data_IF_419487071941
#
_entry.id   IF_419487071941
#
_cell.length_a   1.000
_cell.length_b   1.000
_cell.length_c   1.000
_cell.angle_alpha   90.00
_cell.angle_beta   90.00
_cell.angle_gamma   90.00
#
_symmetry.space_group_name_H-M   'P 1'
#
loop_
_entity.id
_entity.type
_entity.pdbx_description
1 polymer ?
#
# COMPACT_ATOMS: atom_id res chain seq x y z
N UNK A 1 16.97 -8.08 32.14
CA UNK A 1 18.29 -9.49 32.35
C UNK A 1 18.71 -9.68 31.24
N UNK A 2 19.82 -10.46 32.20
CA UNK A 2 20.92 -10.48 30.28
C UNK A 2 20.18 -11.86 29.90
N UNK A 3 19.73 -11.86 28.35
CA UNK A 3 19.04 -12.67 27.31
C UNK A 3 20.51 -14.04 27.66
N UNK A 4 20.15 -15.14 28.53
CA UNK A 4 21.29 -16.21 27.85
C UNK A 4 21.22 -16.59 26.72
N UNK A 5 22.70 -16.86 26.07
CA UNK A 5 22.14 -17.53 24.46
C UNK A 5 22.35 -19.00 24.69
N UNK A 6 21.02 -19.72 23.86
CA UNK A 6 20.63 -20.98 23.62
C UNK A 6 21.56 -21.86 22.88
N UNK A 7 22.27 -22.64 22.90
CA UNK A 7 23.21 -23.71 21.88
C UNK A 7 22.40 -25.14 21.95
N UNK A 8 22.17 -25.55 20.99
CA UNK A 8 21.14 -26.57 20.78
C UNK A 8 22.82 -27.79 19.98
N UNK A 9 23.20 -28.90 20.92
CA UNK A 9 23.98 -29.79 20.39
C UNK A 9 23.05 -31.11 19.72
N UNK A 10 23.48 -31.57 19.02
CA UNK A 10 22.30 -33.12 18.18
C UNK A 10 23.52 -33.61 17.89
N UNK A 11 23.72 -35.04 18.37
CA UNK A 11 24.69 -36.07 18.11
C UNK A 11 23.76 -37.33 18.47
N UNK A 12 23.95 -38.42 18.04
CA UNK A 12 23.97 -39.24 18.41
C UNK A 12 24.09 -40.39 19.42
N UNK A 13 25.33 -39.96 19.75
CA UNK A 13 25.92 -40.75 20.76
C UNK A 13 26.28 -39.76 22.27
N UNK A 14 25.30 -39.69 23.18
CA UNK A 14 25.71 -39.17 24.45
C UNK A 14 26.62 -38.83 24.98
N UNK A 15 27.79 -39.70 25.29
CA UNK A 15 29.07 -39.60 25.51
C UNK A 15 29.37 -37.49 24.56
N UNK A 16 29.38 -37.32 23.84
CA UNK A 16 29.77 -36.30 22.68
C UNK A 16 28.62 -35.63 23.30
N UNK A 17 27.87 -35.59 23.34
CA UNK A 17 26.95 -34.41 24.62
C UNK A 17 27.24 -33.95 25.44
N UNK A 18 27.66 -35.16 26.43
CA UNK A 18 28.04 -34.52 27.74
C UNK A 18 29.31 -33.69 27.73
N UNK A 19 30.01 -33.93 26.72
CA UNK A 19 31.33 -33.71 26.22
C UNK A 19 31.31 -32.10 25.94
N UNK A 20 30.82 -32.16 25.18
CA UNK A 20 30.42 -31.03 24.57
C UNK A 20 29.56 -29.45 25.24
N UNK A 21 28.82 -30.51 26.15
CA UNK A 21 28.09 -29.71 27.10
C UNK A 21 29.17 -29.71 28.62
N UNK A 22 30.35 -30.34 28.40
CA UNK A 22 30.63 -29.28 29.61
C UNK A 22 32.03 -28.64 29.26
N UNK A 23 32.74 -28.76 27.84
CA UNK A 23 33.18 -28.11 27.11
C UNK A 23 32.64 -26.62 27.48
N UNK A 24 31.58 -26.19 26.43
CA UNK A 24 31.09 -24.86 26.54
C UNK A 24 30.48 -24.25 27.70
N UNK A 25 29.98 -25.17 28.69
CA UNK A 25 29.53 -25.00 29.60
C UNK A 25 30.88 -23.91 30.56
N UNK A 26 31.94 -25.07 30.82
CA UNK A 26 33.25 -24.09 31.35
C UNK A 26 33.52 -23.30 30.32
N UNK A 27 34.08 -22.92 29.27
CA UNK A 27 34.44 -21.65 28.18
C UNK A 27 33.55 -20.87 28.18
N UNK A 28 32.42 -20.83 28.14
CA UNK A 28 31.02 -19.57 28.14
C UNK A 28 29.74 -20.07 28.71
N UNK A 29 30.73 -20.04 30.24
CA UNK A 29 29.09 -19.81 30.68
C UNK A 29 28.26 -18.83 30.91
N UNK A 30 28.12 -18.26 30.19
CA UNK A 30 27.07 -17.25 29.80
C UNK A 30 25.83 -17.92 28.90
N UNK A 31 25.91 -19.12 28.31
CA UNK A 31 25.26 -19.92 27.03
C UNK A 31 24.65 -21.53 27.88
N UNK A 32 23.39 -21.29 27.57
CA UNK A 32 22.81 -22.58 27.77
C UNK A 32 23.21 -23.37 27.02
N UNK A 33 23.12 -24.97 27.20
CA UNK A 33 23.26 -25.94 25.84
C UNK A 33 22.46 -27.13 26.60
N UNK A 34 21.43 -27.14 25.29
CA UNK A 34 20.30 -27.67 25.04
C UNK A 34 20.74 -29.05 24.58
N UNK A 35 20.43 -30.18 24.66
CA UNK A 35 20.91 -31.45 24.03
C UNK A 35 19.62 -32.51 23.21
N UNK A 36 19.97 -33.32 21.87
CA UNK A 36 19.18 -33.87 21.21
C UNK A 36 19.87 -34.78 21.56
N UNK A 37 19.07 -36.25 20.73
CA UNK A 37 19.69 -37.44 20.48
C UNK A 37 19.57 -38.37 18.90
N UNK A 38 18.69 -37.02 18.66
CA UNK A 38 18.15 -37.97 17.60
C UNK A 38 18.26 -35.97 16.63
N UNK A 39 18.32 -36.36 15.23
CA UNK A 39 17.37 -35.25 14.56
C UNK A 39 16.44 -35.10 14.68
N UNK A 40 15.66 -35.40 13.92
CA UNK A 40 13.95 -35.45 14.64
C UNK A 40 13.62 -34.38 15.69
N UNK A 41 14.55 -35.35 16.77
CA UNK A 41 14.04 -34.61 18.31
C UNK A 41 14.97 -32.96 18.14
N UNK A 42 16.03 -32.88 17.43
CA UNK A 42 17.06 -31.94 16.94
C UNK A 42 16.34 -31.10 16.53
N UNK A 43 15.13 -31.09 15.25
CA UNK A 43 14.50 -30.29 14.66
C UNK A 43 13.34 -29.97 15.72
N UNK A 44 12.53 -30.30 16.19
CA UNK A 44 11.33 -30.24 17.17
C UNK A 44 12.10 -29.20 18.19
N UNK A 45 13.16 -29.62 18.61
CA UNK A 45 13.48 -28.79 20.08
C UNK A 45 14.49 -27.43 19.39
N UNK A 46 14.75 -27.27 18.13
CA UNK A 46 15.10 -25.93 17.43
C UNK A 46 14.07 -25.01 17.57
N UNK A 47 12.92 -25.77 16.78
CA UNK A 47 11.42 -24.77 16.78
C UNK A 47 10.81 -24.11 18.12
N UNK A 48 10.72 -25.16 18.84
CA UNK A 48 10.37 -24.64 20.37
C UNK A 48 11.17 -24.04 20.90
N UNK A 49 12.34 -24.44 20.87
CA UNK A 49 13.44 -23.52 21.69
C UNK A 49 13.90 -22.34 21.36
N UNK A 50 14.31 -22.13 19.86
CA UNK A 50 14.78 -21.09 19.01
C UNK A 50 16.28 -21.06 19.52
N UNK A 51 16.49 -21.80 19.87
CA UNK A 51 18.12 -21.88 19.84
C UNK A 51 19.32 -20.60 18.49
N UNK A 52 20.67 -20.01 19.39
CA UNK A 52 21.08 -18.60 18.86
C UNK A 52 22.35 -19.49 17.93
N UNK A 53 22.61 -20.63 18.09
CA UNK A 53 23.25 -21.37 16.98
C UNK A 53 23.16 -23.09 17.39
N UNK A 54 23.22 -24.19 16.38
CA UNK A 54 23.15 -25.60 17.02
C UNK A 54 24.75 -26.37 16.19
N UNK A 55 25.01 -27.07 17.16
CA UNK A 55 25.76 -27.61 16.74
C UNK A 55 25.28 -29.25 16.35
N UNK A 56 26.09 -29.94 15.14
CA UNK A 56 25.58 -30.67 14.58
C UNK A 56 26.33 -31.74 14.49
N UNK A 57 26.18 -32.85 14.68
CA UNK A 57 26.62 -34.03 14.24
C UNK A 57 26.32 -34.81 13.00
N UNK A 58 27.19 -34.81 11.48
CA UNK A 58 26.93 -35.00 10.53
C UNK A 58 26.69 -36.87 10.52
N UNK A 59 27.35 -37.66 11.18
CA UNK A 59 26.90 -39.11 11.57
C UNK A 59 26.30 -39.71 12.50
N UNK A 60 24.92 -39.23 11.84
CA UNK A 60 23.60 -40.19 13.10
C UNK A 60 22.90 -41.04 12.27
N UNK A 61 22.23 -41.56 12.99
CA UNK A 61 21.14 -42.78 12.25
C UNK A 61 19.83 -42.52 11.96
N UNK A 62 19.43 -42.73 11.05
CA UNK A 62 18.11 -42.79 10.01
C UNK A 62 17.59 -41.50 9.98
N UNK A 63 18.44 -40.16 10.02
CA UNK A 63 18.87 -39.04 9.62
C UNK A 63 19.84 -38.27 9.69
N UNK A 64 20.71 -38.26 8.86
CA UNK A 64 21.93 -37.54 8.93
C UNK A 64 22.24 -35.98 9.23
N UNK A 65 23.01 -35.67 9.58
CA UNK A 65 22.92 -33.98 9.93
C UNK A 65 22.65 -33.27 8.54
N UNK A 66 23.16 -33.46 7.38
CA UNK A 66 22.85 -33.09 6.07
C UNK A 66 21.55 -32.61 6.09
N UNK A 67 20.26 -33.99 6.30
CA UNK A 67 18.88 -34.09 6.34
C UNK A 67 18.69 -33.16 7.41
N UNK A 68 19.07 -33.05 8.61
CA UNK A 68 18.38 -31.92 9.63
C UNK A 68 18.75 -30.55 9.03
N UNK A 69 19.71 -30.10 8.65
CA UNK A 69 20.34 -28.80 8.54
C UNK A 69 19.45 -28.33 6.97
N UNK A 70 18.99 -29.30 6.41
CA UNK A 70 18.40 -28.62 4.81
C UNK A 70 16.88 -28.70 5.78
N UNK A 71 16.23 -29.84 6.64
CA UNK A 71 15.14 -29.21 7.37
C UNK A 71 14.87 -27.99 7.91
N UNK A 72 16.14 -27.53 8.67
CA UNK A 72 16.33 -26.27 9.25
C UNK A 72 16.32 -25.02 8.89
N UNK A 73 16.80 -25.25 7.52
CA UNK A 73 16.94 -23.93 6.76
C UNK A 73 15.81 -23.69 5.64
N UNK A 74 15.06 -24.73 5.51
CA UNK A 74 13.74 -24.64 4.87
C UNK A 74 12.54 -24.37 5.72
N UNK A 75 13.10 -24.06 6.60
CA UNK A 75 11.59 -23.90 8.00
C UNK A 75 11.39 -22.28 8.40
N UNK A 76 10.78 -21.34 8.21
CA UNK A 76 11.05 -19.80 8.39
C UNK A 76 11.49 -19.69 10.22
N UNK A 77 11.07 -20.28 10.60
CA UNK A 77 10.93 -20.07 12.09
C UNK A 77 13.02 -20.61 12.56
N UNK A 78 13.35 -21.23 11.79
CA UNK A 78 14.74 -21.68 12.60
C UNK A 78 15.70 -21.23 11.24
N UNK A 79 15.43 -20.65 10.21
CA UNK A 79 16.28 -20.97 8.79
C UNK A 79 17.29 -19.38 9.04
N UNK A 80 17.32 -18.58 10.23
CA UNK A 80 18.35 -17.70 10.49
C UNK A 80 19.08 -18.43 11.74
N UNK A 81 18.72 -19.39 11.98
CA UNK A 81 19.62 -20.13 12.95
C UNK A 81 21.07 -20.29 12.44
N UNK A 82 22.05 -20.25 13.31
CA UNK A 82 23.81 -20.82 12.63
C UNK A 82 23.75 -22.05 12.74
N UNK A 83 23.98 -22.86 11.82
CA UNK A 83 24.74 -24.50 12.17
C UNK A 83 26.01 -24.38 11.99
N UNK A 84 26.35 -25.72 12.77
CA UNK A 84 27.87 -25.49 12.99
C UNK A 84 27.91 -27.20 13.16
N UNK A 85 28.30 -27.66 11.92
CA UNK A 85 28.57 -29.03 11.50
C UNK A 85 29.58 -30.03 12.17
N UNK A 86 29.38 -30.83 12.49
CA UNK A 86 30.66 -31.71 13.14
C UNK A 86 30.87 -33.14 12.66
N UNK A 87 31.74 -32.99 12.30
CA UNK A 87 32.30 -34.10 11.00
C UNK A 87 33.58 -35.12 11.41
N UNK A 88 33.89 -36.04 11.11
CA UNK A 88 34.62 -37.14 11.66
C UNK A 88 35.54 -37.03 10.49
N UNK A 89 35.22 -36.28 9.53
CA UNK A 89 36.52 -36.56 8.06
C UNK A 89 37.21 -35.04 8.02
N UNK A 90 38.78 -34.83 7.83
CA UNK A 90 39.41 -33.72 8.18
C UNK A 90 39.57 -33.75 6.54
N UNK A 91 39.50 -34.01 5.36
CA UNK A 91 40.32 -34.39 4.27
C UNK A 91 39.46 -34.29 3.08
N UNK A 92 37.81 -34.53 3.37
CA UNK A 92 37.08 -34.77 2.10
C UNK A 92 36.34 -33.00 1.98
N UNK A 93 37.21 -32.56 0.70
CA UNK A 93 36.66 -30.77 0.32
C UNK A 93 35.39 -30.84 -0.24
N UNK A 94 34.33 -32.43 -1.14
CA UNK A 94 33.32 -32.14 -1.26
C UNK A 94 32.51 -32.36 -0.74
N UNK A 95 32.54 -33.23 0.41
CA UNK A 95 31.36 -33.49 1.40
C UNK A 95 31.38 -32.03 2.38
N UNK A 96 32.78 -31.19 2.39
CA UNK A 96 32.30 -29.78 3.33
C UNK A 96 31.58 -28.47 1.71
N UNK A 97 31.91 -28.63 1.18
CA UNK A 97 31.47 -27.96 -0.11
C UNK A 97 29.75 -28.42 -0.31
N UNK A 98 29.27 -29.43 -0.15
CA UNK A 98 27.91 -29.79 -0.22
C UNK A 98 27.22 -29.09 0.96
N UNK A 99 28.20 -29.46 1.92
CA UNK A 99 28.09 -28.65 3.05
C UNK A 99 27.22 -27.29 3.00
N UNK A 100 28.33 -26.59 2.66
CA UNK A 100 28.25 -25.38 2.28
C UNK A 100 27.30 -25.17 1.80
N UNK A 101 26.63 -25.66 0.06
CA UNK A 101 25.53 -25.23 -0.56
C UNK A 101 24.20 -25.47 0.06
N UNK A 102 24.18 -26.74 1.13
CA UNK A 102 22.93 -27.05 2.05
C UNK A 102 22.49 -25.79 3.06
N UNK A 103 23.56 -24.95 3.37
CA UNK A 103 23.68 -24.06 4.15
C UNK A 103 24.28 -24.25 5.66
N UNK A 104 25.00 -25.03 5.84
CA UNK A 104 25.65 -24.86 7.10
C UNK A 104 26.60 -24.00 7.16
N UNK A 105 26.69 -23.26 8.49
CA UNK A 105 27.29 -22.07 8.18
C UNK A 105 29.17 -22.29 8.48
N UNK A 106 29.52 -23.51 9.00
CA UNK A 106 30.66 -23.41 9.58
C UNK A 106 30.93 -24.90 9.67
N UNK A 107 32.11 -25.64 9.78
CA UNK A 107 32.21 -27.35 9.93
C UNK A 107 33.68 -26.69 10.60
N UNK A 108 33.33 -28.08 11.80
CA UNK A 108 34.58 -28.42 12.59
C UNK A 108 35.23 -29.90 12.90
N UNK A 109 36.53 -30.67 12.45
CA UNK A 109 36.25 -31.83 12.89
C UNK A 109 36.80 -32.30 13.74
N UNK A 110 36.56 -33.63 14.14
CA UNK A 110 36.62 -35.23 15.46
C UNK A 110 37.85 -35.14 15.27
N UNK A 111 38.51 -35.20 16.23
CA UNK A 111 38.48 -34.76 17.59
C UNK A 111 38.37 -33.48 17.69
N UNK A 112 37.10 -33.08 18.72
CA UNK A 112 36.81 -31.65 18.76
C UNK A 112 38.03 -31.27 19.53
N UNK A 113 38.88 -29.99 18.65
CA UNK A 113 39.77 -29.07 19.43
C UNK A 113 38.67 -28.02 20.22
N UNK A 114 38.94 -27.76 21.42
CA UNK A 114 38.40 -27.09 22.73
C UNK A 114 38.14 -25.81 22.24
N UNK A 115 39.51 -24.80 21.95
CA UNK A 115 39.55 -23.80 21.55
C UNK A 115 39.12 -23.09 19.88
N UNK A 116 38.91 -23.91 18.74
CA UNK A 116 38.33 -24.30 17.44
C UNK A 116 36.59 -23.70 17.80
N UNK A 117 36.41 -25.16 18.62
CA UNK A 117 34.47 -24.95 19.48
C UNK A 117 33.93 -23.88 19.47
N UNK A 118 35.06 -23.34 20.97
CA UNK A 118 34.56 -22.11 21.44
C UNK A 118 34.90 -20.83 20.62
N UNK A 119 35.68 -20.96 19.54
CA UNK A 119 35.41 -19.79 18.73
C UNK A 119 34.32 -19.75 17.90
N UNK A 120 34.55 -20.25 16.90
CA UNK A 120 33.84 -21.07 15.73
C UNK A 120 32.02 -20.66 16.75
N UNK A 121 31.81 -20.90 18.02
CA UNK A 121 30.24 -20.78 18.42
C UNK A 121 30.28 -18.99 18.48
N UNK A 122 31.16 -18.82 19.73
CA UNK A 122 31.50 -17.17 19.70
C UNK A 122 31.11 -16.48 18.75
N UNK A 123 31.64 -16.90 16.99
CA UNK A 123 31.52 -16.04 15.82
C UNK A 123 30.24 -16.43 15.41
N UNK A 124 29.65 -17.14 15.66
CA UNK A 124 27.90 -17.95 15.44
C UNK A 124 26.93 -17.16 15.94
N UNK A 125 27.22 -16.64 17.30
CA UNK A 125 26.37 -15.90 18.27
C UNK A 125 26.65 -14.84 18.12
N UNK A 126 27.80 -13.76 17.75
CA UNK A 126 27.95 -12.76 17.35
C UNK A 126 26.86 -12.77 15.75
N UNK A 127 27.28 -13.38 14.99
CA UNK A 127 26.75 -13.24 13.71
C UNK A 127 24.61 -13.38 13.94
N UNK A 128 24.44 -14.39 14.74
CA UNK A 128 22.76 -14.47 15.26
C UNK A 128 22.41 -12.90 15.81
N UNK A 129 23.09 -12.26 16.60
CA UNK A 129 22.86 -11.13 17.12
C UNK A 129 22.82 -10.07 16.41
N UNK A 130 23.85 -9.99 15.60
CA UNK A 130 23.81 -9.35 14.42
C UNK A 130 22.38 -9.15 13.00
N UNK A 131 21.97 -10.79 13.08
CA UNK A 131 20.94 -10.92 12.19
C UNK A 131 19.70 -10.60 12.84
N UNK A 132 19.11 -10.97 14.09
CA UNK A 132 18.16 -10.67 14.89
C UNK A 132 17.59 -9.04 15.05
N UNK A 133 19.05 -8.48 15.56
CA UNK A 133 18.89 -6.93 15.15
C UNK A 133 18.59 -6.22 13.88
N UNK A 134 19.30 -6.69 13.12
CA UNK A 134 18.97 -6.11 11.23
C UNK A 134 17.52 -6.90 11.73
N UNK A 135 16.87 -7.98 11.50
CA UNK A 135 15.63 -8.47 11.35
C UNK A 135 14.11 -7.52 12.27
N UNK A 136 14.77 -7.35 13.63
CA UNK A 136 13.86 -6.00 14.30
C UNK A 136 14.07 -4.68 13.86
N UNK A 137 15.20 -4.47 13.63
CA UNK A 137 14.68 -2.11 12.87
C UNK A 137 14.23 -2.91 11.28
N UNK A 138 14.28 -3.88 10.49
CA UNK A 138 13.43 -4.11 9.60
C UNK A 138 12.20 -3.81 9.76
N UNK A 139 11.60 -4.87 10.99
CA UNK A 139 9.95 -4.95 10.93
C UNK A 139 9.64 -3.74 11.45
N UNK A 140 10.32 -3.21 12.36
CA UNK A 140 9.98 -1.53 13.07
C UNK A 140 9.70 -0.40 12.00
N UNK A 141 10.96 -0.61 10.70
CA UNK A 141 11.04 0.25 9.75
C UNK A 141 10.15 0.15 8.61
N UNK A 142 9.84 -0.82 8.46
CA UNK A 142 8.42 -1.40 7.77
C UNK A 142 7.11 -0.88 8.69
N UNK A 143 6.74 -1.07 9.71
CA UNK A 143 5.90 -0.26 10.33
C UNK A 143 5.60 1.22 10.27
N UNK A 144 7.23 1.82 10.65
CA UNK A 144 7.09 3.16 10.66
C UNK A 144 6.95 3.89 9.09
N UNK A 145 7.51 3.00 8.39
CA UNK A 145 7.23 3.10 6.97
C UNK A 145 5.47 3.43 6.59
N UNK A 146 4.68 2.46 6.98
CA UNK A 146 3.40 2.83 6.86
C UNK A 146 2.97 3.52 7.89
N UNK A 147 2.98 3.55 8.86
CA UNK A 147 2.30 4.72 9.38
C UNK A 147 2.58 5.86 8.89
N UNK A 148 3.83 6.11 8.52
CA UNK A 148 4.18 7.65 7.91
C UNK A 148 3.54 7.81 6.61
N UNK A 149 2.96 6.89 5.62
CA UNK A 149 2.77 7.05 4.66
C UNK A 149 0.97 7.44 4.56
N UNK A 150 0.24 6.52 5.59
CA UNK A 150 -0.90 6.83 5.88
C UNK A 150 -1.21 8.34 6.52
N UNK A 151 0.01 8.49 7.29
CA UNK A 151 -0.20 10.32 7.69
C UNK A 151 -0.12 11.01 6.73
N UNK A 152 0.81 10.69 5.84
CA UNK A 152 0.84 11.66 5.03
C UNK A 152 -0.38 11.19 4.27
N UNK A 153 -0.65 10.60 3.47
CA UNK A 153 -2.21 10.95 2.37
C UNK A 153 -3.17 11.38 3.64
N UNK A 154 -3.48 11.01 4.74
CA UNK A 154 -4.14 11.84 5.63
C UNK A 154 -4.43 13.74 5.55
N UNK A 155 -3.11 13.92 5.65
CA UNK A 155 -2.75 15.18 5.54
C UNK A 155 -3.14 15.62 3.94
N UNK A 156 -2.64 14.81 3.44
CA UNK A 156 -3.29 15.11 1.37
C UNK A 156 -4.19 15.57 1.53
N UNK A 157 -5.56 14.42 1.59
CA UNK A 157 -7.10 14.28 1.87
C UNK A 157 -7.40 15.20 2.79
N UNK A 158 -6.79 15.79 3.60
CA UNK A 158 -7.41 17.37 4.58
C UNK A 158 -7.18 18.38 4.20
N UNK A 159 -5.81 18.74 3.08
CA UNK A 159 -5.43 19.62 2.54
C UNK A 159 -6.20 19.94 1.07
N UNK A 160 -6.30 18.95 0.20
CA UNK A 160 -7.43 18.84 -0.60
C UNK A 160 -9.09 19.20 -0.26
N UNK A 161 -9.58 19.00 1.03
CA UNK A 161 -10.36 19.25 1.36
C UNK A 161 -10.90 21.06 1.68
N UNK A 162 -9.60 21.14 2.63
CA UNK A 162 -9.19 22.67 3.28
C UNK A 162 -9.63 23.68 1.93
N UNK A 163 -8.46 23.37 0.33
CA UNK A 163 -8.69 24.26 -0.65
C UNK A 163 -10.08 23.72 -1.34
N UNK A 164 -11.04 22.86 -1.54
CA UNK A 164 -12.14 22.72 -1.43
C UNK A 164 -12.84 23.98 -0.71
N UNK A 165 -13.24 23.64 0.50
CA UNK A 165 -13.78 24.90 0.85
C UNK A 165 -13.52 26.11 0.95
N UNK A 166 -12.00 26.68 0.84
CA UNK A 166 -11.68 27.99 0.58
C UNK A 166 -12.47 28.47 -0.68
N UNK A 167 -12.20 27.43 -2.06
CA UNK A 167 -13.16 27.89 -3.26
C UNK A 167 -14.26 28.33 -2.88
N UNK A 168 -15.27 27.62 -1.97
CA UNK A 168 -16.26 27.58 -1.13
C UNK A 168 -16.59 29.13 -0.49
N UNK A 169 -16.02 29.68 -0.33
CA UNK A 169 -15.90 30.89 0.76
C UNK A 169 -16.61 31.92 -0.46
N UNK A 170 -16.06 31.90 -1.84
CA UNK A 170 -16.25 32.89 -2.57
C UNK A 170 -17.48 32.26 -3.68
N UNK A 171 -17.90 31.32 -2.97
CA UNK A 171 -19.46 30.25 -3.77
C UNK A 171 -19.88 29.82 -2.74
N UNK A 172 -20.83 30.75 -1.98
CA UNK A 172 -21.88 30.09 -0.99
C UNK A 172 -22.01 28.24 -1.12
N UNK A 173 -22.61 28.30 -2.88
CA UNK A 173 -22.68 27.25 -3.47
C UNK A 173 -22.19 26.10 -3.07
N UNK A 174 -21.01 25.94 -2.74
CA UNK A 174 -19.70 25.19 -3.07
C UNK A 174 -19.94 24.17 -1.88
N UNK A 175 -20.46 24.68 -0.39
CA UNK A 175 -20.22 23.63 0.45
C UNK A 175 -20.85 22.20 0.41
N UNK A 176 -19.95 21.37 0.31
CA UNK A 176 -20.07 20.05 0.48
C UNK A 176 -20.27 19.79 -1.32
N UNK A 177 -20.72 20.54 -2.26
CA UNK A 177 -21.17 20.16 -3.61
C UNK A 177 -19.50 19.36 -4.29
N UNK A 178 -18.61 19.80 -4.26
CA UNK A 178 -17.48 18.99 -4.50
C UNK A 178 -17.05 17.60 -4.20
N UNK A 179 -17.63 17.09 -2.62
CA UNK A 179 -17.85 16.13 -1.93
C UNK A 179 -19.22 15.19 -2.73
N UNK A 180 -19.99 15.92 -2.77
CA UNK A 180 -21.08 14.95 -3.17
C UNK A 180 -20.67 14.84 -5.01
N UNK A 181 -19.87 15.72 -5.72
CA UNK A 181 -19.50 15.13 -7.41
C UNK A 181 -18.70 14.15 -7.11
N UNK A 182 -17.91 14.12 -5.83
CA UNK A 182 -16.46 13.30 -5.97
C UNK A 182 -17.23 12.47 -5.39
N UNK A 183 -17.97 11.63 -5.04
CA UNK A 183 -18.75 10.72 -4.31
C UNK A 183 -19.99 10.28 -5.38
N UNK A 184 -20.36 10.61 -6.19
CA UNK A 184 -21.33 10.31 -7.30
C UNK A 184 -20.51 9.74 -8.57
N UNK A 185 -19.79 10.63 -8.64
CA UNK A 185 -18.52 10.44 -9.86
C UNK A 185 -17.66 8.94 -9.77
N UNK A 186 -17.42 8.82 -8.38
CA UNK A 186 -16.72 7.54 -7.98
C UNK A 186 -17.57 6.14 -7.81
N UNK A 187 -19.03 6.43 -7.71
CA UNK A 187 -19.95 5.64 -7.69
C UNK A 187 -20.51 4.95 -9.45
N UNK A 188 -20.37 6.01 -10.04
CA UNK A 188 -20.47 5.69 -11.22
C UNK A 188 -19.42 5.39 -12.22
N UNK A 189 -18.13 5.44 -11.66
CA UNK A 189 -16.64 4.91 -12.13
C UNK A 189 -16.58 3.23 -12.08
N UNK A 190 -17.21 3.30 -10.70
CA UNK A 190 -16.88 1.46 -9.92
C UNK A 190 -18.07 0.75 -10.59
N UNK A 191 -18.55 1.35 -10.75
CA UNK A 191 -20.45 0.14 -11.77
C UNK A 191 -19.39 0.42 -13.29
N UNK A 192 -19.11 1.47 -13.96
CA UNK A 192 -18.50 1.33 -15.31
C UNK A 192 -17.05 0.58 -14.92
N UNK A 193 -17.01 -0.47 -14.24
CA UNK A 193 -15.54 -0.88 -13.67
C UNK A 193 -13.79 -0.61 -14.06
N UNK A 194 -13.87 1.00 -13.97
CA UNK A 194 -13.06 1.75 -14.25
C UNK A 194 -12.14 1.15 -13.24
N UNK A 195 -10.59 0.81 -13.69
CA UNK A 195 -9.66 0.84 -12.58
C UNK A 195 -9.32 1.34 -11.29
N UNK A 196 -9.19 0.79 -10.22
CA UNK A 196 -9.44 1.55 -8.61
C UNK A 196 -8.46 2.54 -8.68
N UNK A 197 -6.80 2.67 -9.73
CA UNK A 197 -5.98 3.82 -9.66
C UNK A 197 -6.51 4.69 -10.09
N UNK A 198 -7.23 4.27 -11.28
CA UNK A 198 -7.88 5.80 -12.05
C UNK A 198 -9.62 6.53 -11.55
N UNK A 199 -9.82 5.56 -11.10
CA UNK A 199 -11.08 6.50 -10.04
C UNK A 199 -10.51 7.33 -8.61
N UNK A 200 -9.25 6.68 -8.43
CA UNK A 200 -8.49 7.95 -7.49
C UNK A 200 -8.14 8.76 -7.80
N UNK A 201 -7.65 8.88 -9.38
CA UNK A 201 -8.05 10.38 -10.46
C UNK A 201 -9.31 11.24 -10.23
N UNK A 202 -10.25 10.32 -10.52
CA UNK A 202 -11.64 11.05 -11.09
C UNK A 202 -12.12 11.71 -9.39
N UNK A 203 -11.70 11.02 -8.06
CA UNK A 203 -12.18 10.99 -6.97
C UNK A 203 -11.21 12.76 -6.61
N UNK A 204 -10.39 12.69 -6.62
CA UNK A 204 -9.15 14.29 -6.09
C UNK A 204 -9.48 15.02 -6.81
N UNK A 205 -9.34 14.72 -8.90
CA UNK A 205 -10.44 15.90 -9.68
C UNK A 205 -11.20 16.45 -9.44
N UNK A 206 -12.42 15.77 -8.83
CA UNK A 206 -13.99 15.88 -8.62
C UNK A 206 -13.63 16.92 -7.56
N UNK A 207 -12.98 16.61 -6.20
CA UNK A 207 -12.68 17.22 -5.04
C UNK A 207 -12.34 18.93 -5.65
N UNK A 208 -11.78 19.17 -7.14
CA UNK A 208 -10.66 20.20 -7.00
C UNK A 208 -11.20 20.87 -8.54
N UNK A 209 -11.86 20.33 -9.15
CA UNK A 209 -12.39 20.59 -10.95
C UNK A 209 -12.81 22.55 -11.06
N UNK A 210 -13.58 23.19 -9.91
CA UNK A 210 -13.87 24.51 -9.74
C UNK A 210 -13.16 24.84 -9.61
N UNK A 211 -11.31 24.73 -9.49
CA UNK A 211 -10.56 25.60 -8.52
C UNK A 211 -10.08 26.86 -9.30
N UNK A 212 -10.30 26.98 -10.15
CA UNK A 212 -10.37 28.53 -10.77
C UNK A 212 -11.57 29.01 -10.82
N UNK A 213 -12.54 28.78 -10.15
CA UNK A 213 -13.11 29.92 -9.60
C UNK A 213 -12.63 30.86 -8.76
N UNK A 214 -11.21 30.77 -8.13
CA UNK A 214 -10.75 31.76 -7.51
C UNK A 214 -10.95 32.98 -8.17
N UNK A 215 -10.71 32.76 -9.25
CA UNK A 215 -10.25 34.07 -9.96
C UNK A 215 -11.59 34.96 -10.72
N UNK A 216 -12.97 34.27 -10.26
CA UNK A 216 -13.86 34.79 -10.50
C UNK A 216 -14.47 35.64 -9.68
N UNK A 217 -15.52 37.02 -9.69
CA UNK A 217 -15.74 37.71 -8.74
C UNK A 217 -16.89 37.36 -8.39
N UNK A 218 -16.76 37.11 -6.59
CA UNK A 218 -18.62 37.02 -5.94
C UNK A 218 -19.71 36.79 -6.54
N UNK A 219 -19.31 38.14 -6.60
CA UNK A 219 -20.56 39.33 -7.71
C UNK A 219 -21.07 38.44 -8.46
N UNK A 220 -20.30 37.89 -9.87
CA UNK A 220 -20.47 37.28 -10.62
C UNK A 220 -21.13 35.70 -10.37
N UNK A 221 -20.45 34.99 -9.67
CA UNK A 221 -20.99 33.58 -8.92
C UNK A 221 -22.51 33.72 -8.12
N UNK A 222 -22.86 34.98 -7.27
CA UNK A 222 -23.87 34.67 -6.40
C UNK A 222 -24.82 35.47 -6.79
N UNK A 223 -24.61 36.49 -8.21
CA UNK A 223 -25.38 36.99 -8.78
C UNK A 223 -27.22 36.24 -9.33
N UNK A 224 -28.58 37.07 -8.64
CA UNK A 224 -29.42 36.53 -8.60
C UNK A 224 -29.81 36.51 -10.13
N UNK A 225 -30.26 35.64 -10.66
CA UNK A 225 -30.90 35.85 -12.65
C UNK A 225 -29.88 35.26 -13.13
N UNK A 226 -30.47 35.75 -14.78
CA UNK A 226 -29.56 35.23 -15.41
C UNK A 226 -28.29 35.98 -15.91
N UNK A 227 -27.11 35.13 -16.07
CA UNK A 227 -25.76 35.65 -16.67
C UNK A 227 -25.72 36.64 -17.60
N UNK A 228 -25.61 37.78 -17.91
CA UNK A 228 -24.70 37.61 -19.70
C UNK A 228 -23.69 37.14 -20.26
N UNK A 229 -23.50 37.17 -21.86
CA UNK A 229 -22.91 36.35 -22.06
C UNK A 229 -21.31 36.89 -21.38
N UNK A 230 -21.21 37.58 -21.63
CA UNK A 230 -19.60 38.28 -20.97
C UNK A 230 -19.30 37.81 -19.36
N UNK A 231 -20.28 38.11 -18.80
CA UNK A 231 -20.14 37.44 -17.44
C UNK A 231 -20.29 35.81 -17.29
N UNK A 232 -20.81 34.88 -18.34
CA UNK A 232 -20.72 33.81 -18.42
C UNK A 232 -19.54 33.64 -18.93
N UNK A 233 -18.75 34.15 -19.62
CA UNK A 233 -17.74 34.05 -20.36
C UNK A 233 -16.40 33.80 -19.28
N UNK A 234 -16.67 34.95 -18.22
CA UNK A 234 -15.42 34.91 -16.97
C UNK A 234 -15.62 33.59 -16.19
N UNK A 235 -17.09 32.83 -15.90
CA UNK A 235 -17.26 31.90 -15.46
C UNK A 235 -16.26 31.17 -15.87
N UNK A 236 -16.65 30.97 -17.64
CA UNK A 236 -15.98 29.74 -17.86
C UNK A 236 -14.34 29.51 -18.06
N UNK A 237 -13.83 30.85 -17.97
CA UNK A 237 -12.55 30.50 -17.70
C UNK A 237 -11.60 29.68 -16.41
N UNK A 238 -13.26 29.48 -15.48
CA UNK A 238 -12.52 28.76 -14.57
C UNK A 238 -11.45 27.02 -15.15
N UNK A 239 -12.07 26.91 -15.92
CA UNK A 239 -11.74 25.40 -16.76
C UNK A 239 -10.24 25.64 -16.96
N UNK A 240 -10.04 26.65 -17.70
CA UNK A 240 -8.48 27.18 -18.32
C UNK A 240 -7.57 27.72 -16.91
N UNK A 241 -8.19 28.71 -16.08
CA UNK A 241 -7.07 28.49 -15.00
C UNK A 241 -7.30 27.86 -13.89
N UNK A 242 -7.99 26.44 -13.70
CA UNK A 242 -7.67 25.50 -13.11
C UNK A 242 -6.77 24.52 -13.61
N UNK A 243 -6.82 24.68 -14.97
CA UNK A 243 -5.39 23.52 -15.68
C UNK A 243 -4.26 24.31 -15.44
N UNK A 244 -3.85 25.67 -15.44
CA UNK A 244 -2.95 26.49 -14.92
C UNK A 244 -2.31 26.51 -13.76
N UNK A 245 -3.00 26.28 -12.81
CA UNK A 245 -3.18 26.10 -11.26
C UNK A 245 -2.67 24.84 -11.34
N UNK A 246 -3.36 23.12 -11.50
CA UNK A 246 -2.90 21.78 -11.20
C UNK A 246 -1.92 21.44 -12.77
N UNK A 247 -1.60 22.05 -13.17
CA UNK A 247 -0.63 21.90 -14.61
C UNK A 247 0.89 21.70 -14.12
N UNK A 248 1.23 22.42 -13.07
CA UNK A 248 2.14 22.56 -11.72
C UNK A 248 2.51 21.70 -11.14
N UNK A 249 1.70 20.63 -10.70
CA UNK A 249 1.95 19.42 -10.07
C UNK A 249 2.05 18.21 -10.08
N UNK A 250 3.29 17.05 -10.17
CA UNK A 250 3.43 16.06 -10.76
C UNK A 250 2.26 15.21 -9.70
N UNK A 251 0.85 14.91 -10.56
CA UNK A 251 -0.08 13.65 -10.18
C UNK A 251 0.52 12.83 -11.67
N UNK A 252 0.42 11.66 -10.66
CA UNK A 252 0.40 10.55 -11.44
C UNK A 252 -1.10 10.32 -12.46
N UNK A 253 -1.99 11.30 -12.40
CA UNK A 253 -3.27 11.49 -13.43
C UNK A 253 -3.48 12.02 -13.87
N UNK A 254 -3.73 12.78 -15.34
CA UNK A 254 -3.97 14.08 -15.77
C UNK A 254 -5.01 15.19 -15.17
N UNK A 255 -4.75 15.28 -14.32
CA UNK A 255 -5.57 15.78 -13.56
C UNK A 255 -5.81 17.14 -13.90
N UNK A 256 -4.58 18.16 -14.47
CA UNK A 256 -5.46 19.17 -14.82
C UNK A 256 -6.03 19.52 -16.02
N UNK A 257 -5.62 18.04 -16.92
CA UNK A 257 -6.61 18.06 -18.67
C UNK A 257 -7.95 17.71 -18.32
N UNK A 258 -7.98 17.19 -16.96
CA UNK A 258 -9.54 16.62 -16.67
C UNK A 258 -10.23 17.87 -16.28
N UNK A 259 -9.24 18.43 -15.42
CA UNK A 259 -10.08 19.98 -15.26
C UNK A 259 -10.35 20.96 -16.31
N UNK A 260 -9.63 20.91 -17.18
CA UNK A 260 -10.10 21.58 -18.31
C UNK A 260 -11.07 21.43 -19.71
N UNK A 261 -11.00 19.74 -19.14
CA UNK A 261 -12.42 19.07 -20.07
C UNK A 261 -13.60 18.96 -19.16
N UNK A 262 -13.93 19.54 -17.58
CA UNK A 262 -15.10 18.80 -17.07
C UNK A 262 -16.27 19.27 -17.65
N UNK A 263 -16.43 20.63 -18.78
CA UNK A 263 -17.44 21.14 -19.22
C UNK A 263 -17.53 20.90 -20.80
N UNK A 264 -16.76 20.38 -21.29
CA UNK A 264 -16.63 19.81 -22.55
C UNK A 264 -18.23 19.05 -22.80
N UNK A 265 -18.65 19.26 -23.84
CA UNK A 265 -20.18 17.98 -24.34
C UNK A 265 -19.35 17.30 -25.64
N UNK A 266 -19.86 15.63 -25.76
CA UNK A 266 -19.63 15.09 -26.34
C UNK A 266 -19.68 15.57 -27.72
N UNK A 267 -20.74 15.92 -27.71
CA UNK A 267 -21.00 17.00 -29.78
C UNK A 267 -20.05 18.17 -30.03
N UNK A 268 -19.40 18.34 -28.94
CA UNK A 268 -18.61 19.82 -29.25
C UNK A 268 -18.98 21.01 -28.91
N UNK A 269 -20.16 21.00 -28.45
CA UNK A 269 -20.77 22.50 -27.86
C UNK A 269 -20.58 23.03 -26.74
N UNK A 270 -19.45 22.10 -25.88
CA UNK A 270 -18.87 22.26 -24.69
C UNK A 270 -17.66 23.53 -24.82
N UNK A 271 -17.33 23.42 -23.53
CA UNK A 271 -15.82 24.40 -23.64
C UNK A 271 -14.92 23.90 -22.61
N UNK A 272 -13.42 24.69 -22.80
CA UNK A 272 -13.01 25.94 -23.32
C UNK A 272 -12.84 25.65 -24.80
N UNK A 273 -12.63 24.42 -25.24
CA UNK A 273 -12.19 24.39 -26.68
C UNK A 273 -13.19 23.62 -27.73
N UNK A 274 -14.34 22.97 -27.31
CA UNK A 274 -15.62 22.37 -27.89
C UNK A 274 -15.03 21.30 -28.87
N UNK A 275 -14.34 20.47 -27.75
CA UNK A 275 -13.51 18.89 -27.66
C UNK A 275 -15.00 18.15 -28.58
N UNK A 276 -14.36 17.00 -28.73
CA UNK A 276 -15.89 15.44 -29.16
C UNK A 276 -15.46 14.99 -28.48
N UNK A 277 -16.35 13.55 -28.13
CA UNK A 277 -16.46 12.14 -27.86
C UNK A 277 -14.78 11.71 -27.53
N UNK A 278 -14.17 11.78 -28.65
CA UNK A 278 -13.16 10.87 -28.52
C UNK A 278 -11.64 11.54 -28.34
N UNK A 279 -11.56 12.89 -27.89
CA UNK A 279 -11.04 13.86 -27.45
C UNK A 279 -10.99 14.13 -25.97
N UNK A 280 -11.90 13.93 -25.15
CA UNK A 280 -12.63 13.90 -24.17
C UNK A 280 -12.06 13.04 -23.05
N UNK A 281 -11.42 13.21 -21.91
CA UNK A 281 -11.10 11.87 -20.94
C UNK A 281 -12.63 11.21 -20.42
N UNK A 282 -12.04 10.45 -20.20
CA UNK A 282 -13.06 9.71 -19.40
C UNK A 282 -13.98 9.93 -18.46
N UNK A 283 -12.81 10.41 -17.58
CA UNK A 283 -12.72 10.94 -16.12
C UNK A 283 -13.13 11.96 -16.49
N UNK A 284 -12.98 13.22 -16.82
CA UNK A 284 -13.90 14.77 -17.67
C UNK A 284 -15.53 13.82 -17.92
N UNK A 285 -15.98 13.09 -18.88
CA UNK A 285 -17.32 13.01 -19.07
C UNK A 285 -17.84 12.31 -17.82
N UNK A 286 -17.41 11.96 -16.86
CA UNK A 286 -17.89 10.92 -15.78
C UNK A 286 -18.53 11.92 -14.40
N UNK A 287 -17.36 13.00 -14.69
CA UNK A 287 -17.39 14.39 -13.63
C UNK A 287 -18.52 15.42 -14.34
N UNK A 288 -18.36 15.32 -15.77
CA UNK A 288 -19.63 16.16 -16.08
C UNK A 288 -20.92 15.79 -15.99
N UNK A 289 -21.48 14.61 -15.69
CA UNK A 289 -22.76 14.00 -15.35
C UNK A 289 -22.77 14.19 -13.64
N UNK A 290 -21.65 13.59 -13.00
CA UNK A 290 -22.07 13.89 -11.52
C UNK A 290 -22.02 15.28 -11.73
N UNK A 291 -21.47 16.19 -12.08
CA UNK A 291 -21.41 17.75 -11.54
C UNK A 291 -23.20 18.40 -12.32
N UNK A 292 -23.56 17.83 -13.57
CA UNK A 292 -24.88 18.19 -13.53
C UNK A 292 -26.31 17.64 -12.72
N UNK A 293 -25.61 16.56 -11.87
CA UNK A 293 -26.94 15.56 -10.95
C UNK A 293 -26.94 16.80 -9.78
N UNK A 294 -25.23 17.11 -9.44
CA UNK A 294 -25.27 17.55 -7.95
C UNK A 294 -25.82 19.57 -8.23
N UNK A 295 -25.72 19.68 -9.79
CA UNK A 295 -25.84 20.82 -9.39
C UNK A 295 -27.33 21.63 -9.57
N UNK A 296 -28.19 20.40 -10.39
CA UNK A 296 -28.97 20.46 -10.47
C UNK A 296 -30.50 20.09 -9.19
N UNK A 297 -29.87 19.06 -8.77
CA UNK A 297 -30.84 18.42 -7.23
C UNK A 297 -30.63 19.23 -6.01
N UNK A 298 -29.36 20.22 -5.94
CA UNK A 298 -29.04 21.04 -4.66
C UNK A 298 -29.65 22.46 -4.26
N UNK A 299 -30.59 22.25 -3.80
CA UNK A 299 -30.98 24.02 -3.16
C UNK A 299 -29.85 24.86 -2.91
N UNK A 300 -30.51 26.52 -4.18
CA UNK A 300 -29.92 27.65 -4.07
C UNK A 300 -30.36 28.66 -3.12
N UNK A 301 -30.07 30.01 -2.74
CA UNK A 301 -30.48 30.55 -2.16
C UNK A 301 -31.59 31.09 -2.97
N UNK A 302 -31.37 31.32 -4.27
CA UNK A 302 -32.39 31.89 -5.22
C UNK A 302 -33.02 31.10 -5.94
N UNK A 303 -33.03 30.38 -6.26
CA UNK A 303 -33.16 28.78 -6.77
C UNK A 303 -33.83 27.79 -6.73
N UNK A 304 -35.02 27.25 -6.13
CA UNK A 304 -35.68 25.64 -5.61
C UNK A 304 -34.46 25.00 -6.12
N UNK A 305 -33.97 23.69 -5.56
CA UNK A 305 -33.72 22.52 -5.70
C UNK A 305 -34.64 22.17 -7.10
N UNK A 306 -34.46 21.63 -8.13
CA UNK A 306 -35.56 21.20 -9.14
C UNK A 306 -35.54 19.59 -9.02
N UNK A 307 -35.22 18.83 -8.19
CA UNK A 307 -35.13 17.52 -7.25
C UNK A 307 -34.33 17.26 -8.77
N UNK A 308 -33.69 15.57 -8.17
CA UNK A 308 -33.25 14.86 -8.75
C UNK A 308 -33.79 13.92 -9.64
N UNK A 309 -35.10 13.94 -9.83
CA UNK A 309 -36.21 13.79 -11.11
C UNK A 309 -35.75 14.63 -12.25
N UNK A 310 -35.83 15.74 -12.01
CA UNK A 310 -35.22 16.99 -12.84
C UNK A 310 -34.26 16.98 -13.20
N UNK A 311 -33.34 16.21 -12.73
CA UNK A 311 -31.46 16.08 -12.80
C UNK A 311 -31.78 14.75 -13.69
N UNK A 312 -32.43 13.97 -13.49
CA UNK A 312 -32.08 13.02 -14.66
C UNK A 312 -32.79 13.17 -15.78
N UNK A 313 -34.23 13.78 -15.71
CA UNK A 313 -34.39 13.97 -17.28
C UNK A 313 -33.35 14.63 -17.95
N UNK A 314 -32.79 15.63 -17.51
CA UNK A 314 -31.71 16.65 -18.37
C UNK A 314 -30.86 15.55 -18.84
N UNK A 315 -30.39 14.87 -18.11
CA UNK A 315 -29.43 13.87 -18.69
C UNK A 315 -29.70 13.33 -19.59
N UNK A 316 -30.84 12.52 -19.48
CA UNK A 316 -31.57 11.35 -20.39
C UNK A 316 -31.85 12.42 -21.47
N UNK A 317 -32.41 13.67 -21.59
CA UNK A 317 -31.98 14.16 -22.78
C UNK A 317 -31.14 14.42 -23.36
N UNK A 318 -29.99 15.04 -22.52
CA UNK A 318 -28.70 14.86 -23.27
C UNK A 318 -27.48 13.37 -23.54
N UNK A 319 -28.30 12.65 -22.67
CA UNK A 319 -27.62 10.91 -23.51
C UNK A 319 -27.04 10.99 -24.97
N UNK A 320 -26.26 10.59 -25.00
CA UNK A 320 -25.24 10.27 -26.16
C UNK A 320 -24.82 11.56 -26.94
N UNK A 321 -25.72 12.74 -26.66
CA UNK A 321 -25.31 14.02 -27.60
C UNK A 321 -24.49 14.85 -26.56
N UNK A 322 -25.11 14.98 -25.49
CA UNK A 322 -24.15 15.92 -24.58
C UNK A 322 -23.85 15.67 -23.63
N UNK A 323 -23.61 14.06 -23.25
CA UNK A 323 -23.10 13.46 -21.85
C UNK A 323 -22.90 11.97 -22.68
N UNK A 324 -21.73 11.60 -22.29
CA UNK A 324 -21.55 10.42 -22.34
C UNK A 324 -22.32 9.45 -22.22
N UNK A 325 -23.06 8.15 -22.94
CA UNK A 325 -23.85 7.47 -22.97
C UNK A 325 -23.94 6.72 -21.81
N UNK A 326 -22.93 5.62 -21.84
CA UNK A 326 -22.76 4.80 -20.28
C UNK A 326 -22.77 5.71 -19.23
N UNK A 327 -21.86 6.22 -19.07
CA UNK A 327 -21.89 7.34 -17.27
C UNK A 327 -23.54 7.46 -17.43
N UNK A 328 -24.31 8.10 -18.03
CA UNK A 328 -25.32 8.51 -18.03
C UNK A 328 -26.21 7.37 -17.22
N UNK A 329 -26.24 6.19 -18.38
CA UNK A 329 -26.81 5.05 -18.25
C UNK A 329 -26.89 4.28 -16.89
N UNK A 330 -25.38 4.41 -16.36
CA UNK A 330 -25.19 3.72 -15.24
C UNK A 330 -26.04 4.65 -13.70
N UNK A 331 -25.60 6.55 -13.86
CA UNK A 331 -25.92 7.40 -13.11
C UNK A 331 -27.31 7.10 -12.98
N UNK A 332 -28.19 7.06 -13.70
CA UNK A 332 -29.65 6.68 -13.89
C UNK A 332 -29.92 5.19 -12.93
N UNK A 333 -29.20 3.89 -13.47
CA UNK A 333 -29.47 2.66 -12.37
C UNK A 333 -29.04 2.52 -10.84
N UNK A 334 -27.82 3.46 -10.89
CA UNK A 334 -27.21 3.78 -9.51
C UNK A 334 -28.65 4.27 -8.46
N UNK A 335 -28.66 5.05 -8.94
CA UNK A 335 -30.52 5.94 -8.54
C UNK A 335 -31.52 5.17 -8.17
N UNK A 336 -31.75 4.78 -9.35
CA UNK A 336 -33.07 3.86 -9.49
C UNK A 336 -33.31 2.26 -8.57
N UNK A 337 -31.93 1.57 -8.32
CA UNK A 337 -31.33 0.51 -7.82
C UNK A 337 -31.62 1.17 -6.12
N UNK A 338 -31.19 1.97 -5.99
CA UNK A 338 -31.14 3.00 -4.64
C UNK A 338 -29.51 2.46 -3.98
N UNK A 339 -28.80 2.39 -4.65
CA UNK A 339 -27.34 1.78 -4.46
C UNK A 339 -26.36 3.37 -4.42
N UNK A 340 -27.13 4.29 -4.56
CA UNK A 340 -26.48 5.53 -4.11
C UNK A 340 -27.46 7.28 -3.61
N UNK A 341 -27.35 6.84 -2.39
CA UNK A 341 -27.68 8.30 -2.22
C UNK A 341 -27.14 9.34 -1.82
N UNK A 342 -27.73 10.69 -1.75
CA UNK A 342 -26.98 11.40 -1.13
C UNK A 342 -26.80 11.71 0.03
N UNK A 343 -25.71 12.08 0.73
CA UNK A 343 -25.75 11.80 2.43
C UNK A 343 -26.53 13.46 2.78
N UNK A 344 -27.70 12.89 3.39
CA UNK A 344 -28.62 14.24 3.79
C UNK A 344 -27.30 15.23 5.09
N UNK A 345 -27.39 16.31 5.20
CA UNK A 345 -26.36 17.21 5.37
C UNK A 345 -27.25 17.39 7.40
#
# INVERSE_FOLDING_TARGET
MKHMSKILAIDDRLDNLISIKALLRNMIPECEVITAQTGKEGIERAIKELPDTILLDINMPVMDGYEVCNKLKANFATKHIPVIMITAVRTDSKSRVKGLEIGADVFISKPIDADELTSQVKVMLRIKKAEDKLRSEKDILEEMVQKRTEKIKRVQENMMLTIARIIGTKDPYIAGHHERVSQLAVAIAREMLIPEEQIEGIRVTSMVHDIGKINVPAEILSKPGKLTDIEFGLIQQHTTTGYEVLKTIDYPWPIAEIVLQHHENINGTGYPYGLKDGDILIEAQIIRVADVVEAMSSHRPYRAALGLEAAIEELLIGRGEKYNQEAVDICVKIFKEGKFKFKEN
#
